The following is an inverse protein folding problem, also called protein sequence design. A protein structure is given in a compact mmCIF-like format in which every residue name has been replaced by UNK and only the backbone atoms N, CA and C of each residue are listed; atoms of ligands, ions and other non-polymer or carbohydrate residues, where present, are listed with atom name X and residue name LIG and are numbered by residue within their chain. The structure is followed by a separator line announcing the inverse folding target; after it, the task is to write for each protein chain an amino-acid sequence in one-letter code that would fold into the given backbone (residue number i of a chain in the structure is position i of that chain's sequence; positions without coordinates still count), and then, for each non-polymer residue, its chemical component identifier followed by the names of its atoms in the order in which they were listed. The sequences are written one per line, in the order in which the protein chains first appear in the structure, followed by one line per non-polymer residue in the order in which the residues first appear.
data_IF_804312746324
#
_entry.id   IF_804312746324
#
_cell.length_a   1.000
_cell.length_b   1.000
_cell.length_c   1.000
_cell.angle_alpha   90.00
_cell.angle_beta   90.00
_cell.angle_gamma   90.00
#
_symmetry.space_group_name_H-M   'P 1'
#
loop_
_entity.id
_entity.type
_entity.pdbx_description
1 polymer ?
#
# COMPACT_ATOMS: atom_id res chain seq x y z
N UNK A 1 5.91 -25.20 6.90
CA UNK A 1 6.17 -25.87 6.24
C UNK A 1 6.46 -24.99 4.76
N UNK A 2 7.34 -24.74 4.47
CA UNK A 2 7.89 -23.91 3.32
C UNK A 2 7.00 -22.63 2.74
N UNK A 3 6.87 -21.95 3.52
CA UNK A 3 5.72 -20.43 3.05
C UNK A 3 7.07 -19.64 2.26
N UNK A 4 8.18 -19.66 2.75
CA UNK A 4 9.42 -19.53 2.23
C UNK A 4 9.98 -19.89 0.63
N UNK A 5 9.62 -20.76 0.46
CA UNK A 5 10.10 -21.61 -0.93
C UNK A 5 8.92 -21.43 -1.84
N UNK A 6 7.24 -21.10 -1.76
CA UNK A 6 6.51 -20.48 -1.98
C UNK A 6 6.56 -19.50 -2.87
N UNK A 7 6.66 -18.44 -1.18
CA UNK A 7 6.70 -17.24 -1.73
C UNK A 7 8.22 -17.06 -2.97
N UNK A 8 9.00 -17.62 -2.71
CA UNK A 8 10.17 -17.28 -4.32
C UNK A 8 10.15 -17.92 -5.14
N UNK A 9 8.87 -18.70 -5.35
CA UNK A 9 8.35 -19.29 -6.69
C UNK A 9 7.48 -18.56 -7.46
N UNK A 10 6.82 -18.13 -6.18
CA UNK A 10 5.82 -16.73 -6.80
C UNK A 10 6.76 -15.45 -7.14
N UNK A 11 7.82 -15.42 -6.67
CA UNK A 11 8.50 -14.48 -7.33
C UNK A 11 9.13 -14.48 -8.43
N UNK A 12 9.64 -15.94 -8.83
CA UNK A 12 10.20 -15.88 -9.56
C UNK A 12 8.94 -16.41 -10.85
N UNK A 13 7.96 -16.26 -10.86
CA UNK A 13 6.88 -17.46 -11.90
C UNK A 13 5.91 -15.93 -11.81
N UNK A 14 6.06 -14.28 -11.71
CA UNK A 14 5.20 -13.27 -11.54
C UNK A 14 3.88 -13.40 -12.89
N UNK A 15 4.64 -13.76 -13.61
CA UNK A 15 3.41 -13.76 -14.95
C UNK A 15 2.33 -14.68 -14.94
N UNK A 16 2.72 -15.65 -14.64
CA UNK A 16 1.93 -17.27 -14.35
C UNK A 16 1.07 -16.83 -13.31
N UNK A 17 1.38 -16.17 -12.13
CA UNK A 17 0.51 -16.39 -11.07
C UNK A 17 -0.48 -14.87 -11.00
N UNK A 18 0.23 -13.98 -12.13
CA UNK A 18 -0.52 -12.94 -12.11
C UNK A 18 -2.01 -13.00 -13.10
N UNK A 19 -1.49 -14.13 -14.13
CA UNK A 19 -2.45 -14.71 -15.03
C UNK A 19 -3.91 -15.13 -14.56
N UNK A 20 -3.25 -16.19 -13.54
CA UNK A 20 -4.44 -16.97 -12.62
C UNK A 20 -4.50 -16.29 -11.99
N UNK A 21 -4.28 -15.21 -11.38
CA UNK A 21 -5.22 -14.31 -10.07
C UNK A 21 -5.90 -13.29 -11.00
N UNK A 22 -5.91 -12.69 -12.22
CA UNK A 22 -6.36 -11.92 -12.86
C UNK A 22 -8.18 -12.03 -12.70
N UNK A 23 -8.71 -13.20 -12.43
CA UNK A 23 -10.20 -13.29 -12.87
C UNK A 23 -10.65 -13.82 -11.64
N UNK A 24 -9.74 -13.68 -10.44
CA UNK A 24 -9.77 -13.66 -9.24
C UNK A 24 -10.41 -12.73 -8.37
N UNK A 25 -11.21 -12.60 -7.25
CA UNK A 25 -11.55 -11.37 -6.71
C UNK A 25 -10.33 -10.69 -5.32
N UNK A 26 -10.25 -10.01 -5.07
CA UNK A 26 -9.72 -9.02 -3.72
C UNK A 26 -9.30 -9.99 -2.72
N UNK A 27 -10.52 -10.83 -2.32
CA UNK A 27 -10.31 -11.53 -0.99
C UNK A 27 -9.63 -12.73 -1.44
N UNK A 28 -10.03 -13.41 -2.65
CA UNK A 28 -8.96 -14.49 -3.05
C UNK A 28 -7.47 -14.25 -2.94
N UNK A 29 -6.97 -13.14 -3.99
CA UNK A 29 -5.80 -13.00 -3.87
C UNK A 29 -4.95 -12.82 -2.48
N UNK A 30 -5.81 -11.82 -1.97
CA UNK A 30 -5.28 -11.37 -0.67
C UNK A 30 -5.13 -12.50 0.39
N UNK A 31 -6.00 -13.61 0.42
CA UNK A 31 -5.99 -14.67 0.92
C UNK A 31 -4.77 -15.94 0.79
N UNK A 32 -4.61 -15.83 -0.79
CA UNK A 32 -3.60 -16.42 -1.34
C UNK A 32 -1.98 -16.05 -0.96
N UNK A 33 -2.25 -15.28 -1.55
CA UNK A 33 -1.01 -14.16 -0.75
C UNK A 33 -0.25 -14.00 0.72
N UNK A 34 -1.47 -13.72 1.53
CA UNK A 34 -1.01 -14.38 2.89
C UNK A 34 -0.32 -15.31 3.64
N UNK A 35 -1.01 -16.27 2.42
CA UNK A 35 -0.93 -18.06 3.35
C UNK A 35 0.68 -18.14 2.91
N UNK A 36 1.18 -17.18 2.40
CA UNK A 36 2.76 -17.95 1.74
C UNK A 36 3.71 -16.37 2.46
N UNK A 37 3.07 -15.59 2.97
CA UNK A 37 3.90 -14.33 3.86
C UNK A 37 3.93 -14.63 5.26
N UNK A 38 4.87 -13.97 5.62
CA UNK A 38 4.93 -14.09 6.93
C UNK A 38 5.64 -12.90 7.34
N UNK A 39 5.88 -11.29 7.05
CA UNK A 39 5.98 -9.85 7.44
C UNK A 39 5.21 -9.53 6.38
N UNK A 40 4.09 -9.61 6.51
CA UNK A 40 3.09 -8.46 5.36
C UNK A 40 2.78 -7.51 5.62
N UNK A 41 2.97 -6.47 4.87
CA UNK A 41 2.49 -4.69 5.37
C UNK A 41 1.42 -4.29 4.29
N UNK A 42 0.32 -3.34 4.98
CA UNK A 42 -0.37 -2.71 3.83
C UNK A 42 0.44 -1.20 4.28
N UNK A 43 -0.02 -0.72 3.20
CA UNK A 43 0.25 0.84 3.26
C UNK A 43 -0.91 1.97 2.45
N UNK A 44 -0.94 2.76 2.81
CA UNK A 44 -2.26 3.83 3.04
C UNK A 44 -2.15 5.40 2.80
N UNK A 45 -2.35 6.29 2.03
CA UNK A 45 -2.08 7.80 2.25
C UNK A 45 -3.24 8.38 2.86
N UNK A 46 -4.83 7.51 2.87
CA UNK A 46 -5.91 7.46 3.04
C UNK A 46 -6.72 8.74 2.80
N UNK A 47 -6.66 8.77 1.13
CA UNK A 47 -7.05 9.24 0.27
C UNK A 47 -8.43 8.18 -0.27
N UNK A 48 -9.14 8.63 -0.97
CA UNK A 48 -9.92 8.22 -1.95
C UNK A 48 -9.92 6.78 -1.88
N UNK A 49 -10.75 6.03 -1.38
CA UNK A 49 -11.42 4.28 -1.73
C UNK A 49 -10.05 3.48 -0.76
N UNK A 50 -9.65 4.32 0.05
CA UNK A 50 -8.36 3.83 0.39
C UNK A 50 -8.76 3.15 1.42
N UNK A 51 -10.16 2.56 1.72
CA UNK A 51 -10.90 1.90 3.20
C UNK A 51 -11.36 1.02 2.68
N UNK A 52 -11.08 0.43 1.07
CA UNK A 52 -11.23 -0.52 0.72
C UNK A 52 -10.50 -1.97 1.03
N UNK A 53 -8.78 -1.40 0.29
CA UNK A 53 -7.87 -2.48 0.77
C UNK A 53 -7.78 -2.38 2.18
N UNK A 54 -7.55 -1.36 3.07
CA UNK A 54 -7.40 -2.06 4.54
C UNK A 54 -8.91 -2.74 4.52
N UNK A 55 -9.93 -2.57 5.00
CA UNK A 55 -10.94 -3.63 5.52
C UNK A 55 -10.51 -5.18 4.69
N UNK A 56 -10.19 -4.94 3.52
CA UNK A 56 -10.52 -6.51 2.51
C UNK A 56 -8.89 -7.29 3.03
N UNK A 57 -8.01 -6.30 3.42
CA UNK A 57 -6.80 -6.98 3.63
C UNK A 57 -6.86 -7.43 5.74
N UNK A 58 -7.33 -6.50 6.60
CA UNK A 58 -7.50 -6.07 8.13
C UNK A 58 -8.28 -7.44 8.03
N UNK A 59 -9.51 -8.00 7.36
CA UNK A 59 -10.16 -8.62 7.99
C UNK A 59 -9.94 -10.06 7.62
N UNK A 60 -8.38 -10.30 6.98
CA UNK A 60 -8.07 -11.71 6.74
C UNK A 60 -6.90 -11.39 7.65
N UNK A 61 -6.27 -10.76 8.33
CA UNK A 61 -5.45 -10.27 8.94
C UNK A 61 -5.34 -9.39 10.21
N UNK A 62 -5.69 -10.09 11.10
CA UNK A 62 -6.15 -8.87 12.35
C UNK A 62 -4.58 -8.44 12.88
N UNK A 63 -4.66 -7.09 13.13
CA UNK A 63 -3.22 -6.78 13.51
C UNK A 63 -2.00 -6.31 12.31
N UNK A 64 -2.74 -6.24 11.29
CA UNK A 64 -1.40 -6.24 9.92
C UNK A 64 -1.02 -4.50 10.30
N UNK A 65 0.12 -4.48 10.54
CA UNK A 65 0.62 -3.22 10.07
C UNK A 65 0.58 -2.27 8.82
N UNK A 66 -0.13 -1.54 9.18
CA UNK A 66 -0.59 -0.43 8.12
C UNK A 66 0.21 0.91 8.34
N UNK A 67 1.02 1.04 7.39
CA UNK A 67 2.50 2.23 7.31
C UNK A 67 1.61 3.13 6.29
N UNK A 68 1.68 4.35 7.50
CA UNK A 68 1.49 5.78 6.91
C UNK A 68 2.46 6.84 6.98
N UNK A 69 2.94 7.18 5.81
CA UNK A 69 3.58 7.85 5.82
C UNK A 69 3.24 9.38 5.52
N UNK A 70 2.76 10.28 6.85
CA UNK A 70 2.28 11.33 7.33
C UNK A 70 3.67 12.19 6.87
N UNK A 71 3.12 13.06 5.69
CA UNK A 71 4.19 14.44 5.21
C UNK A 71 4.02 15.37 6.05
N UNK A 72 2.66 15.79 6.92
CA UNK A 72 2.56 16.80 7.77
C UNK A 72 1.79 17.73 7.00
N UNK A 73 1.33 17.93 6.06
CA UNK A 73 0.54 18.33 5.04
C UNK A 73 -1.02 18.06 4.34
N UNK A 74 -1.15 17.14 5.58
CA UNK A 74 -2.68 16.51 5.13
C UNK A 74 -3.91 17.64 5.79
N UNK A 75 -4.95 17.38 5.38
CA UNK A 75 -5.74 18.11 5.43
C UNK A 75 -6.72 17.26 7.13
N UNK A 76 -7.66 18.38 7.53
CA UNK A 76 -7.61 17.78 8.71
C UNK A 76 -9.42 16.54 8.48
N UNK A 77 -9.42 17.49 7.22
CA UNK A 77 -10.36 15.50 6.65
C UNK A 77 -9.86 14.21 6.82
N UNK A 78 -8.85 14.50 6.07
CA UNK A 78 -7.79 13.24 6.21
C UNK A 78 -7.32 12.56 7.37
N UNK A 79 -6.93 13.91 8.49
CA UNK A 79 -6.43 12.96 9.44
C UNK A 79 -7.53 12.49 10.36
N UNK A 80 -8.92 12.91 10.38
CA UNK A 80 -10.07 12.73 10.84
C UNK A 80 -10.15 11.08 10.42
N UNK A 81 -10.11 10.96 8.96
CA UNK A 81 -10.61 9.94 8.48
C UNK A 81 -9.78 8.60 9.02
N UNK A 82 -8.33 9.23 8.74
CA UNK A 82 -7.01 7.86 9.20
C UNK A 82 -7.51 7.83 11.11
N UNK A 83 -8.32 8.56 12.04
CA UNK A 83 -8.40 8.25 12.73
C UNK A 83 -9.47 7.26 13.00
N UNK A 84 -10.36 7.09 11.77
CA UNK A 84 -11.94 6.60 12.08
C UNK A 84 -11.94 5.30 11.39
N UNK A 85 -10.48 5.22 10.91
CA UNK A 85 -10.16 3.74 10.39
C UNK A 85 -9.43 2.82 11.37
N UNK A 86 -8.31 3.59 12.06
CA UNK A 86 -7.87 2.90 13.06
C UNK A 86 -8.73 2.57 14.26
N UNK A 87 -9.47 3.23 14.26
CA UNK A 87 -11.11 2.87 15.74
C UNK A 87 -11.44 1.47 15.26
N UNK A 88 -12.29 1.48 13.68
CA UNK A 88 -13.25 0.95 13.30
C UNK A 88 -12.28 -0.24 12.81
N UNK A 89 -11.80 -0.61 12.24
CA UNK A 89 -11.03 -1.87 11.60
C UNK A 89 -9.69 -2.40 12.36
N UNK A 90 -9.31 -3.95 12.14
CA UNK A 90 -8.31 -4.33 13.34
C UNK A 90 -6.93 -4.53 12.23
N UNK A 91 -6.48 -2.90 12.35
CA UNK A 91 -5.04 -3.12 11.82
C UNK A 91 -4.36 -2.06 12.88
N UNK A 92 -2.91 -2.47 12.78
CA UNK A 92 -2.24 -1.80 13.77
C UNK A 92 -1.25 -0.56 12.82
N UNK A 93 -2.16 0.65 12.85
CA UNK A 93 -1.85 2.00 12.49
C UNK A 93 -0.08 2.50 13.11
N UNK A 94 0.80 2.55 11.85
CA UNK A 94 2.30 2.76 11.71
C UNK A 94 2.53 4.60 11.19
N UNK A 95 2.74 5.18 12.25
CA UNK A 95 2.72 6.96 11.51
C UNK A 95 3.69 6.95 11.41
N UNK A 96 4.62 7.33 10.28
CA UNK A 96 5.74 7.94 9.74
C UNK A 96 5.77 8.96 10.11
N UNK A 97 6.66 9.97 10.65
CA UNK A 97 6.19 11.53 10.31
C UNK A 97 7.75 11.72 9.63
N UNK A 98 7.96 12.66 8.73
CA UNK A 98 9.54 13.70 8.07
C UNK A 98 10.30 13.52 9.28
N UNK A 99 11.23 13.56 9.09
CA UNK A 99 12.54 13.80 10.57
C UNK A 99 13.40 15.17 10.16
N UNK A 100 12.61 15.64 8.97
CA UNK A 100 13.32 17.02 8.84
C UNK A 100 11.69 17.60 8.12
N UNK A 101 11.37 18.59 9.00
CA UNK A 101 9.81 19.34 9.37
C UNK A 101 10.28 20.97 8.12
N UNK A 102 9.26 20.73 7.49
CA UNK A 102 9.31 21.99 6.89
C UNK A 102 7.50 22.49 6.93
N UNK A 103 7.74 24.43 6.80
CA UNK A 103 6.66 25.19 7.27
C UNK A 103 5.94 24.99 5.58
N UNK A 104 5.09 25.66 5.71
CA UNK A 104 4.30 25.95 4.66
C UNK A 104 4.94 27.22 3.59
N UNK A 105 5.61 28.04 4.29
CA UNK A 105 6.18 28.98 4.03
C UNK A 105 7.54 29.06 2.87
N UNK A 106 8.34 27.41 3.24
CA UNK A 106 9.32 26.69 2.66
C UNK A 106 9.31 25.51 1.86
N UNK A 107 7.61 25.41 0.68
CA UNK A 107 7.67 24.84 0.13
C UNK A 107 8.26 25.14 -1.35
N UNK A 108 8.80 23.96 -1.79
CA UNK A 108 9.33 24.58 -2.61
C UNK A 108 7.99 24.53 -4.45
N UNK A 109 8.88 24.98 -4.91
CA UNK A 109 8.23 25.01 -6.67
C UNK A 109 7.60 23.23 -6.85
N UNK A 110 7.05 23.06 -7.37
CA UNK A 110 6.67 22.01 -8.29
C UNK A 110 7.59 21.04 -9.00
N UNK A 111 9.02 21.79 -9.12
CA UNK A 111 9.80 21.28 -10.02
C UNK A 111 11.03 21.57 -9.48
N UNK A 112 12.58 20.92 -10.19
CA UNK A 112 13.49 21.02 -9.94
C UNK A 112 14.57 20.52 -8.36
N UNK A 113 15.58 20.56 -8.10
CA UNK A 113 16.60 20.29 -6.86
C UNK A 113 15.46 20.10 -5.75
N UNK A 114 15.36 21.79 -5.31
CA UNK A 114 14.64 21.60 -3.97
C UNK A 114 13.22 20.79 -4.00
N UNK A 115 12.19 21.08 -4.97
CA UNK A 115 11.15 19.66 -5.14
C UNK A 115 12.01 18.86 -4.74
N UNK A 116 12.68 17.57 -5.27
CA UNK A 116 13.13 16.51 -5.34
C UNK A 116 13.68 16.17 -3.77
N UNK A 117 14.32 17.47 -3.44
CA UNK A 117 14.66 17.02 -2.08
C UNK A 117 13.75 17.02 -1.03
N UNK A 118 12.75 17.68 -0.99
CA UNK A 118 11.46 18.16 -0.46
C UNK A 118 10.55 16.69 -0.78
N UNK A 119 10.45 15.87 -1.78
CA UNK A 119 9.47 14.37 -1.98
C UNK A 119 10.68 13.76 -1.27
N UNK A 120 11.78 13.60 -0.96
CA UNK A 120 12.77 12.73 -0.26
C UNK A 120 12.29 12.80 1.02
N UNK A 121 12.44 14.16 1.62
CA UNK A 121 12.62 14.02 3.19
C UNK A 121 10.72 13.92 3.39
N UNK A 122 10.08 13.97 2.97
CA UNK A 122 8.49 13.49 3.59
C UNK A 122 7.99 12.38 2.99
N UNK A 123 8.32 11.93 2.07
CA UNK A 123 8.01 10.89 1.44
C UNK A 123 8.90 9.50 1.51
N UNK A 124 10.05 9.80 0.68
CA UNK A 124 10.67 8.75 0.63
C UNK A 124 11.38 7.95 1.51
N UNK A 125 12.36 9.21 2.55
CA UNK A 125 13.10 8.91 3.58
C UNK A 125 11.95 8.02 4.67
N UNK A 126 10.64 8.77 5.02
CA UNK A 126 9.69 8.07 6.11
C UNK A 126 9.43 6.47 5.51
N UNK A 127 9.52 6.20 4.14
CA UNK A 127 8.89 4.90 3.88
C UNK A 127 10.12 4.12 3.82
N UNK A 128 11.06 4.61 3.74
CA UNK A 128 12.32 3.57 3.60
C UNK A 128 12.45 3.31 5.24
N UNK A 129 12.68 4.26 5.98
CA UNK A 129 12.42 3.74 7.01
C UNK A 129 11.76 2.77 7.86
N UNK A 130 10.33 2.50 7.04
CA UNK A 130 9.61 2.04 7.42
C UNK A 130 9.58 0.48 7.00
N UNK A 131 10.41 0.45 5.75
CA UNK A 131 10.65 -1.06 5.39
C UNK A 131 12.00 -1.51 6.17
N UNK A 132 12.91 -1.02 6.42
CA UNK A 132 13.78 -1.26 7.27
C UNK A 132 13.19 -1.36 8.71
N UNK A 133 12.44 -1.33 9.34
CA UNK A 133 11.94 -1.33 10.88
C UNK A 133 10.95 -2.42 10.53
N UNK A 134 10.56 -3.27 9.96
CA UNK A 134 9.52 -3.79 9.31
C UNK A 134 9.86 -5.23 8.53
N UNK A 135 11.30 -4.85 7.69
CA UNK A 135 11.40 -5.66 7.02
C UNK A 135 10.48 -6.97 6.34
N UNK A 136 9.73 -6.11 5.49
CA UNK A 136 8.29 -7.18 5.01
C UNK A 136 8.89 -7.69 3.78
N UNK A 137 8.18 -8.91 3.82
CA UNK A 137 8.38 -10.10 2.53
C UNK A 137 7.01 -9.80 1.49
N UNK A 138 5.76 -9.12 1.63
CA UNK A 138 5.18 -8.52 0.87
C UNK A 138 4.49 -7.33 1.46
N UNK A 139 3.99 -6.53 0.13
CA UNK A 139 2.96 -4.93 0.65
C UNK A 139 2.18 -5.31 -0.44
N UNK A 140 0.97 -4.99 0.64
CA UNK A 140 -0.11 -4.86 -0.31
C UNK A 140 -0.46 -3.38 -0.22
N UNK A 141 -0.81 -2.49 -1.67
CA UNK A 141 -1.15 -1.42 -2.12
C UNK A 141 -2.38 -1.00 -2.55
N UNK A 142 -3.00 0.11 -2.87
CA UNK A 142 -4.47 0.15 -3.43
C UNK A 142 -4.10 0.75 -4.86
N UNK A 143 -3.02 0.73 -5.45
CA UNK A 143 -2.28 0.42 -6.71
C UNK A 143 -3.30 0.12 -7.75
N UNK A 144 -3.81 0.87 -9.09
CA UNK A 144 -4.80 0.69 -9.92
C UNK A 144 -4.34 1.02 -11.46
N UNK A 145 -4.72 0.08 -11.92
CA UNK A 145 -4.92 0.57 -13.53
C UNK A 145 -5.15 1.80 -13.80
N UNK A 146 -4.78 2.89 -14.74
CA UNK A 146 -5.55 3.66 -15.12
C UNK A 146 -5.31 5.43 -14.44
N UNK A 147 -4.02 4.88 -13.44
CA UNK A 147 -4.16 5.80 -12.47
C UNK A 147 -2.93 7.07 -13.10
N UNK A 148 -1.75 6.15 -13.17
CA UNK A 148 -0.82 6.61 -14.13
C UNK A 148 -0.28 5.84 -15.63
N UNK A 149 1.12 6.60 -16.04
CA UNK A 149 1.71 5.62 -17.17
C UNK A 149 2.44 4.74 -16.60
N UNK A 150 2.92 5.00 -15.75
CA UNK A 150 3.82 4.39 -15.27
C UNK A 150 2.96 2.73 -14.22
N UNK A 151 1.98 2.98 -13.22
CA UNK A 151 1.10 2.29 -13.20
C UNK A 151 0.36 1.34 -13.93
N UNK A 152 -0.03 1.70 -15.26
CA UNK A 152 -0.17 0.78 -16.09
C UNK A 152 0.58 -0.32 -16.20
N UNK A 153 1.91 0.05 -16.14
CA UNK A 153 2.96 -0.85 -16.50
C UNK A 153 2.81 -2.12 -15.51
N UNK A 154 2.23 -2.09 -14.32
CA UNK A 154 2.30 -3.13 -13.27
C UNK A 154 1.18 -3.75 -13.44
N UNK A 155 0.96 -4.74 -12.49
CA UNK A 155 -0.14 -5.93 -12.72
C UNK A 155 -0.46 -6.17 -11.37
N UNK A 156 -1.54 -6.95 -10.76
CA UNK A 156 -2.04 -7.37 -9.16
C UNK A 156 -0.56 -7.63 -8.31
N UNK A 157 0.52 -8.27 -9.09
CA UNK A 157 1.80 -8.82 -8.27
C UNK A 157 3.15 -8.17 -9.42
N UNK A 158 3.93 -7.68 -8.57
CA UNK A 158 5.07 -7.22 -8.78
C UNK A 158 5.98 -7.29 -8.02
N UNK A 159 7.42 -7.11 -8.34
CA UNK A 159 8.71 -6.96 -7.53
C UNK A 159 9.42 -5.46 -6.89
N UNK A 160 9.48 -5.35 -6.04
CA UNK A 160 10.27 -3.81 -5.90
C UNK A 160 11.74 -4.14 -6.28
N UNK A 161 12.55 -2.91 -6.32
CA UNK A 161 13.84 -3.52 -6.55
C UNK A 161 14.62 -3.84 -5.52
N UNK A 162 14.22 -3.90 -4.39
CA UNK A 162 14.52 -4.92 -3.11
C UNK A 162 13.93 -5.56 -3.24
N UNK A 163 13.03 -6.25 -3.89
CA UNK A 163 12.60 -8.06 -4.08
C UNK A 163 11.30 -8.60 -2.73
N UNK A 164 10.57 -7.30 -2.50
CA UNK A 164 9.51 -7.53 -1.69
C UNK A 164 8.50 -7.62 -2.99
N UNK A 165 7.54 -8.46 -2.73
CA UNK A 165 6.53 -8.74 -3.29
C UNK A 165 5.27 -7.77 -3.09
N UNK A 166 5.16 -6.87 -4.25
CA UNK A 166 4.02 -6.20 -4.11
C UNK A 166 2.81 -6.48 -4.64
N UNK A 167 1.47 -6.22 -3.92
CA UNK A 167 0.43 -7.14 -4.20
C UNK A 167 -0.67 -5.64 -4.24
N UNK A 168 -1.20 -5.59 -4.94
CA UNK A 168 -2.23 -4.43 -5.60
C UNK A 168 -3.53 -4.68 -6.07
N UNK A 169 -4.49 -5.82 -4.89
CA UNK A 169 -5.73 -6.75 -4.97
C UNK A 169 -6.99 -6.07 -5.97
N UNK A 170 -6.76 -4.78 -6.02
CA UNK A 170 -7.99 -3.79 -6.58
C UNK A 170 -7.75 -3.19 -7.94
N UNK A 171 -6.33 -4.06 -8.39
CA UNK A 171 -5.33 -3.67 -9.52
C UNK A 171 -6.82 -3.23 -10.93
N UNK A 172 -7.16 -4.16 -11.04
CA UNK A 172 -8.08 -3.91 -12.51
C UNK A 172 -9.63 -3.52 -11.67
N UNK A 173 -9.63 -3.08 -10.92
CA UNK A 173 -11.22 -2.44 -10.22
C UNK A 173 -11.57 -1.15 -10.66
N UNK A 174 -12.24 -0.54 -10.95
CA UNK A 174 -13.02 0.49 -11.82
C UNK A 174 -13.44 1.18 -10.44
N UNK A 175 -13.19 3.01 -10.36
CA UNK A 175 -13.72 3.42 -9.23
C UNK A 175 -15.19 3.01 -8.67
N UNK A 176 -16.32 2.78 -9.77
CA UNK A 176 -17.23 2.34 -9.73
C UNK A 176 -17.85 0.97 -8.89
N UNK A 177 -16.62 -0.34 -9.51
CA UNK A 177 -16.47 -1.55 -8.75
C UNK A 177 -16.12 -1.01 -7.16
N UNK A 178 -15.36 -0.27 -6.79
CA UNK A 178 -14.89 0.39 -5.51
C UNK A 178 -15.90 1.27 -4.38
N UNK A 179 -16.70 1.86 -5.47
CA UNK A 179 -17.91 2.22 -4.66
C UNK A 179 -18.48 1.71 -4.22
N UNK A 180 -18.92 0.40 -5.19
CA UNK A 180 -20.20 -0.65 -4.90
C UNK A 180 -19.25 -1.62 -3.54
N UNK A 181 -18.44 -1.73 -3.55
CA UNK A 181 -17.21 -2.58 -2.53
C UNK A 181 -17.73 -1.58 -1.21
N UNK A 182 -16.84 -0.55 -1.41
CA UNK A 182 -17.50 0.50 -0.22
C UNK A 182 -18.73 0.57 0.75
N UNK A 183 -19.90 0.71 -0.46
CA UNK A 183 -21.39 1.17 -0.03
C UNK A 183 -21.91 -0.64 0.79
N UNK A 184 -21.14 -1.53 0.91
CA UNK A 184 -21.61 -2.46 1.38
C UNK A 184 -20.82 -2.83 3.42
N UNK A 185 -20.23 -1.93 3.59
CA UNK A 185 -19.94 -1.61 4.96
C UNK A 185 -19.91 -0.37 5.68
#
# INVERSE_FOLDING_TARGET
IMTDDQLLYIKAHLDEYNEMLRDKGPEHIIRFILSSSKRPILTSNFGPYSASLIHAVSKQRNGIPLIWCDTGFNTQQTLNFAKRIEQSLPIDLKRYKPSKKYSESELPSESGEAFQNFVNDVKLEPFKRALAEHNPDVWFTNIRRGQTAYRDTLDILSLTSDGILKVSPFYFWTDTELRGYLSQF
#
